data_IF_960584813984
#
_entry.id   IF_960584813984
#
_cell.length_a   1.000
_cell.length_b   1.000
_cell.length_c   1.000
_cell.angle_alpha   90.00
_cell.angle_beta   90.00
_cell.angle_gamma   90.00
#
_symmetry.space_group_name_H-M   'P 1'
#
loop_
_entity.id
_entity.type
_entity.pdbx_description
1 polymer ?
#
# COMPACT_ATOMS: atom_id res chain seq x y z
N UNK A 1 -7.09 9.15 67.34
CA UNK A 1 -7.99 8.42 66.47
C UNK A 1 -7.27 8.09 65.30
N UNK A 2 -6.57 6.79 65.18
CA UNK A 2 -5.89 6.50 64.06
C UNK A 2 -6.69 5.65 63.29
N UNK A 3 -6.98 6.23 61.78
CA UNK A 3 -7.24 5.64 60.61
C UNK A 3 -6.20 4.82 60.01
N UNK A 4 -7.03 3.43 60.14
CA UNK A 4 -5.72 2.27 59.46
C UNK A 4 -6.37 2.34 57.95
N UNK A 5 -5.38 2.07 57.09
CA UNK A 5 -5.45 2.53 55.55
C UNK A 5 -4.99 0.83 55.25
N UNK A 6 -6.78 -0.01 54.72
CA UNK A 6 -6.39 -1.39 54.13
C UNK A 6 -5.50 -1.56 52.98
N UNK A 7 -4.69 -2.19 52.88
CA UNK A 7 -3.76 -2.17 51.44
C UNK A 7 -4.72 -3.62 50.76
N UNK A 8 -5.35 -3.18 49.72
CA UNK A 8 -5.82 -4.22 48.45
C UNK A 8 -4.67 -5.00 47.90
N UNK A 9 -5.11 -6.19 48.07
CA UNK A 9 -4.07 -7.15 47.52
C UNK A 9 -4.59 -7.65 46.16
N UNK A 10 -4.10 -7.06 45.10
CA UNK A 10 -4.59 -7.17 43.64
C UNK A 10 -4.07 -8.70 43.18
N UNK A 11 -5.04 -9.42 42.63
CA UNK A 11 -4.62 -11.18 42.73
C UNK A 11 -3.91 -11.14 41.29
N UNK A 12 -2.76 -11.77 41.37
CA UNK A 12 -1.98 -11.88 40.36
C UNK A 12 -2.24 -12.62 38.74
N UNK A 13 -3.31 -12.74 38.77
CA UNK A 13 -4.10 -13.73 37.56
C UNK A 13 -4.27 -12.87 36.26
N UNK A 14 -4.04 -12.00 36.05
CA UNK A 14 -4.23 -10.99 34.79
C UNK A 14 -2.94 -11.68 33.36
N UNK A 15 -1.85 -12.06 33.64
CA UNK A 15 -1.15 -11.85 32.59
C UNK A 15 -0.70 -13.17 31.54
N UNK A 16 -1.66 -14.29 31.83
CA UNK A 16 -1.95 -15.67 31.29
C UNK A 16 -2.99 -15.68 29.85
N UNK A 17 -4.04 -14.23 29.48
CA UNK A 17 -4.62 -14.57 28.50
C UNK A 17 -3.49 -13.74 26.87
N UNK A 18 -2.69 -13.04 27.17
CA UNK A 18 -1.97 -12.56 25.82
C UNK A 18 -1.24 -13.69 25.31
N UNK A 19 -0.74 -14.75 26.07
CA UNK A 19 0.38 -16.08 25.25
C UNK A 19 -0.16 -16.70 24.61
N UNK A 20 -1.65 -17.22 24.28
CA UNK A 20 -2.35 -17.74 23.38
C UNK A 20 -2.56 -17.37 22.40
N UNK A 21 -3.00 -16.34 22.15
CA UNK A 21 -3.17 -15.31 20.16
C UNK A 21 -1.72 -15.56 19.89
N UNK A 22 -0.31 -15.68 20.16
CA UNK A 22 0.90 -15.70 19.44
C UNK A 22 0.99 -17.13 18.90
N UNK A 23 0.58 -18.37 19.66
CA UNK A 23 0.87 -19.70 19.45
C UNK A 23 -0.23 -20.07 18.31
N UNK A 24 -0.74 -19.56 17.91
CA UNK A 24 -2.55 -19.51 17.07
C UNK A 24 -1.63 -19.39 15.55
N UNK A 25 -1.04 -18.24 15.84
CA UNK A 25 -0.53 -17.30 14.79
C UNK A 25 0.65 -18.24 14.18
N UNK A 26 1.50 -18.99 14.68
CA UNK A 26 2.58 -19.60 14.29
C UNK A 26 2.27 -21.04 13.73
N UNK A 27 1.19 -21.56 14.09
CA UNK A 27 0.36 -23.23 13.39
C UNK A 27 -0.40 -23.10 12.08
N UNK A 28 -0.23 -21.85 11.63
CA UNK A 28 -1.19 -21.56 9.68
C UNK A 28 0.25 -21.98 8.40
N UNK A 29 1.25 -22.14 9.24
CA UNK A 29 2.43 -21.85 8.13
C UNK A 29 2.88 -23.12 7.47
N UNK A 30 3.43 -23.34 6.48
CA UNK A 30 4.15 -24.79 6.06
C UNK A 30 5.98 -24.57 7.03
N UNK A 31 6.30 -26.04 7.62
CA UNK A 31 7.56 -25.81 8.17
C UNK A 31 8.46 -25.82 7.42
N UNK A 32 8.25 -26.05 6.12
CA UNK A 32 8.74 -26.04 4.30
C UNK A 32 8.07 -24.98 3.58
N UNK A 33 9.32 -24.17 3.43
CA UNK A 33 8.92 -23.27 1.78
C UNK A 33 9.42 -24.00 0.27
N UNK A 34 8.67 -24.14 -0.44
CA UNK A 34 8.37 -25.08 -1.92
C UNK A 34 8.45 -23.42 -2.76
N UNK A 35 9.20 -23.76 -3.57
CA UNK A 35 9.27 -22.75 -4.80
C UNK A 35 9.73 -21.37 -4.35
N UNK A 36 10.68 -20.97 -3.57
CA UNK A 36 11.17 -19.86 -3.41
C UNK A 36 12.47 -19.36 -4.70
N UNK A 37 11.89 -18.50 -5.45
CA UNK A 37 12.77 -18.65 -6.68
C UNK A 37 13.71 -17.14 -6.97
N UNK A 38 13.37 -16.54 -5.38
CA UNK A 38 13.73 -15.04 -5.26
C UNK A 38 14.38 -15.41 -3.44
N UNK A 39 13.53 -15.27 -2.70
CA UNK A 39 14.72 -15.43 -1.45
C UNK A 39 15.52 -16.82 -1.84
N UNK A 40 16.14 -17.05 -0.74
CA UNK A 40 17.65 -18.23 -0.44
C UNK A 40 16.97 -19.37 -0.19
N UNK A 41 16.64 -20.49 -0.12
CA UNK A 41 16.07 -21.32 0.43
C UNK A 41 15.98 -21.87 1.53
N UNK A 42 17.11 -20.97 2.46
CA UNK A 42 17.37 -21.32 3.69
C UNK A 42 17.03 -20.38 4.59
N UNK A 43 15.94 -19.13 3.90
CA UNK A 43 15.09 -18.35 4.88
C UNK A 43 14.58 -18.76 5.98
N UNK A 44 14.85 -18.20 6.80
CA UNK A 44 13.66 -18.04 8.44
C UNK A 44 12.07 -17.89 7.90
N UNK A 45 11.18 -18.81 8.93
CA UNK A 45 10.07 -18.37 8.39
C UNK A 45 9.86 -17.31 9.01
N UNK A 46 10.21 -16.77 9.69
CA UNK A 46 10.21 -15.35 10.69
C UNK A 46 10.50 -14.22 9.78
N UNK A 47 11.98 -14.20 8.92
CA UNK A 47 12.30 -13.14 7.54
C UNK A 47 11.33 -13.61 6.72
N UNK A 48 10.67 -14.78 5.87
CA UNK A 48 9.87 -14.69 5.01
C UNK A 48 8.71 -14.14 5.36
N UNK A 49 8.07 -14.56 6.56
CA UNK A 49 7.45 -13.88 6.87
C UNK A 49 6.67 -12.31 6.96
N UNK A 50 7.96 -11.71 7.66
CA UNK A 50 8.22 -10.07 7.77
C UNK A 50 8.26 -9.61 6.46
N UNK A 51 8.52 -10.62 5.62
CA UNK A 51 8.78 -9.76 4.17
C UNK A 51 7.09 -9.60 3.22
N UNK A 52 6.91 -10.89 3.91
CA UNK A 52 5.09 -10.93 3.05
C UNK A 52 4.54 -9.92 3.62
N UNK A 53 4.56 -9.30 4.56
CA UNK A 53 3.76 -8.43 5.45
C UNK A 53 3.83 -7.23 5.01
N UNK A 54 5.37 -7.05 4.66
CA UNK A 54 6.03 -5.83 4.28
C UNK A 54 5.18 -5.49 2.90
N UNK A 55 5.10 -6.85 1.83
CA UNK A 55 4.74 -6.72 0.60
C UNK A 55 3.07 -6.05 0.65
N UNK A 56 2.19 -6.95 1.79
CA UNK A 56 0.53 -6.42 2.24
C UNK A 56 0.83 -5.41 2.16
N UNK A 57 1.40 -4.80 3.50
CA UNK A 57 1.57 -3.43 3.95
C UNK A 57 1.85 -2.07 2.45
N UNK A 58 2.95 -2.33 1.64
CA UNK A 58 3.02 -1.37 0.68
C UNK A 58 2.17 -1.66 -0.53
N UNK A 59 1.40 -2.40 -0.62
CA UNK A 59 0.37 -2.74 -2.19
C UNK A 59 -0.76 -2.59 -1.63
N UNK A 60 -1.22 -2.54 -0.08
CA UNK A 60 -2.62 -2.70 0.55
C UNK A 60 -3.58 -3.18 -0.18
N UNK A 61 -2.53 -4.59 0.28
CA UNK A 61 -3.09 -5.90 -0.42
C UNK A 61 -3.45 -6.88 0.97
N UNK A 62 -4.07 -7.94 0.78
CA UNK A 62 -4.10 -9.57 1.61
C UNK A 62 -3.25 -10.45 0.73
N UNK A 63 -3.53 -11.80 1.56
CA UNK A 63 -2.47 -12.53 0.81
C UNK A 63 -3.12 -13.00 -0.33
N UNK A 64 -4.40 -13.27 -0.42
CA UNK A 64 -5.08 -14.03 -1.99
C UNK A 64 -4.67 -13.30 -2.64
N UNK A 65 -3.84 -12.17 -2.56
CA UNK A 65 -3.78 -11.18 -3.89
C UNK A 65 -2.67 -11.92 -4.38
N UNK A 66 -1.53 -12.30 -4.18
CA UNK A 66 -1.08 -13.05 -4.86
C UNK A 66 -0.64 -14.76 -4.80
N UNK A 67 -1.43 -15.24 -3.74
CA UNK A 67 -1.43 -16.50 -3.37
C UNK A 67 -2.58 -17.18 -3.81
N UNK A 68 -2.60 -18.41 -4.59
CA UNK A 68 -3.94 -19.11 -4.99
C UNK A 68 -4.33 -20.21 -3.56
N UNK A 69 -5.79 -20.55 -3.60
CA UNK A 69 -6.24 -20.45 -2.76
C UNK A 69 -7.59 -21.46 -2.93
N UNK A 70 -8.29 -22.75 -1.93
CA UNK A 70 -9.42 -22.96 -2.09
C UNK A 70 -10.38 -21.93 -2.04
N UNK A 71 -11.69 -22.37 -1.84
CA UNK A 71 -13.25 -21.73 -1.69
C UNK A 71 -13.42 -20.42 -0.31
N UNK A 72 -12.93 -19.69 0.23
CA UNK A 72 -13.21 -19.12 1.01
C UNK A 72 -12.18 -17.86 1.32
N UNK A 73 -11.15 -17.63 1.05
CA UNK A 73 -9.65 -16.90 1.41
C UNK A 73 -9.40 -17.01 2.79
N UNK A 74 -9.42 -17.87 3.41
CA UNK A 74 -9.15 -18.79 4.64
C UNK A 74 -7.70 -19.42 3.94
N UNK A 75 -6.51 -18.57 5.18
CA UNK A 75 -4.96 -18.82 4.76
C UNK A 75 -4.76 -20.29 4.93
N UNK A 76 -5.09 -21.06 5.57
CA UNK A 76 -4.89 -22.25 5.96
C UNK A 76 -5.19 -23.10 4.55
N UNK A 77 -5.55 -22.41 3.70
CA UNK A 77 -6.30 -23.22 2.47
C UNK A 77 -5.64 -22.83 1.06
N UNK A 78 -4.61 -21.77 1.15
CA UNK A 78 -3.91 -21.04 0.67
C UNK A 78 -2.99 -22.31 0.16
N UNK A 79 -2.39 -22.14 -1.40
CA UNK A 79 -1.67 -22.85 -1.96
C UNK A 79 -0.37 -21.91 -2.34
N UNK A 80 0.66 -21.53 -1.18
CA UNK A 80 2.01 -21.05 -1.19
C UNK A 80 2.82 -20.95 -1.81
N UNK A 81 3.01 -22.31 -2.57
CA UNK A 81 3.80 -22.67 -3.55
C UNK A 81 3.25 -21.96 -5.41
N UNK A 82 1.91 -22.32 -5.03
CA UNK A 82 1.39 -22.28 -6.62
C UNK A 82 1.79 -21.06 -7.44
N UNK A 83 2.13 -20.99 -8.54
CA UNK A 83 1.91 -19.88 -9.62
C UNK A 83 0.98 -19.53 -10.47
N UNK A 84 0.08 -20.18 -9.86
CA UNK A 84 -1.39 -19.61 -10.78
C UNK A 84 -2.02 -18.42 -11.19
N UNK A 85 -1.37 -17.34 -10.07
CA UNK A 85 -1.79 -16.12 -10.26
C UNK A 85 -0.28 -15.36 -10.46
N UNK A 86 -0.57 -14.30 -11.85
CA UNK A 86 -0.04 -13.60 -12.38
C UNK A 86 0.68 -12.63 -11.48
N UNK A 87 0.12 -12.11 -10.25
CA UNK A 87 0.76 -11.27 -9.58
C UNK A 87 1.71 -11.70 -8.63
N UNK A 88 1.41 -13.06 -8.11
CA UNK A 88 2.55 -13.75 -7.77
C UNK A 88 4.21 -13.39 -8.65
N UNK A 89 3.57 -13.91 -9.72
CA UNK A 89 4.97 -13.70 -11.23
C UNK A 89 5.35 -12.47 -11.49
N UNK A 90 4.67 -11.48 -11.33
CA UNK A 90 4.89 -10.24 -11.12
C UNK A 90 5.41 -9.41 -10.34
N UNK A 91 4.92 -9.56 -8.80
CA UNK A 91 5.67 -9.50 -7.48
C UNK A 91 7.34 -9.95 -7.48
N UNK A 92 7.71 -10.96 -8.19
CA UNK A 92 9.00 -11.85 -8.54
C UNK A 92 9.68 -10.73 -9.25
N UNK A 93 8.86 -10.42 -10.56
CA UNK A 93 9.49 -9.86 -11.28
C UNK A 93 10.11 -8.20 -10.56
N UNK A 94 9.08 -7.69 -10.07
CA UNK A 94 9.36 -6.33 -9.08
C UNK A 94 10.39 -6.52 -8.07
N UNK A 95 10.50 -7.80 -7.17
CA UNK A 95 11.87 -7.63 -6.36
C UNK A 95 13.18 -7.70 -6.80
N UNK A 96 13.28 -8.68 -8.09
CA UNK A 96 14.77 -8.40 -8.92
C UNK A 96 14.86 -6.49 -9.42
N UNK A 97 13.60 -5.95 -10.00
CA UNK A 97 13.88 -4.47 -10.34
C UNK A 97 14.46 -4.26 -9.00
N UNK A 98 13.22 -3.58 -8.06
CA UNK A 98 13.67 -2.91 -6.99
C UNK A 98 15.19 -3.14 -6.53
N UNK A 99 15.86 -4.19 -6.71
CA UNK A 99 17.14 -4.87 -6.24
C UNK A 99 18.27 -4.05 -6.72
N UNK A 100 17.87 -3.95 -8.46
CA UNK A 100 18.65 -3.71 -9.55
C UNK A 100 18.21 -2.40 -9.37
N UNK A 101 17.59 -1.52 -9.03
CA UNK A 101 17.20 -0.04 -8.66
C UNK A 101 18.37 0.15 -7.25
N UNK A 102 17.85 -0.27 -6.29
CA UNK A 102 19.05 -0.24 -4.94
C UNK A 102 20.79 -0.24 -5.88
N UNK A 103 20.73 -1.38 -6.44
CA UNK A 103 22.56 -1.59 -6.33
C UNK A 103 23.15 -0.97 -7.38
N UNK A 104 22.27 -1.17 -8.91
CA UNK A 104 22.97 -0.63 -9.77
C UNK A 104 22.85 1.25 -9.99
N UNK A 105 21.89 1.38 -9.35
CA UNK A 105 21.61 2.93 -9.64
C UNK A 105 21.58 4.09 -8.15
N UNK A 106 21.09 3.28 -6.90
CA UNK A 106 20.89 3.88 -5.97
C UNK A 106 22.35 4.09 -5.51
N UNK A 107 23.14 3.20 -5.10
CA UNK A 107 24.44 2.50 -4.18
C UNK A 107 25.64 3.98 -5.57
N UNK A 108 25.19 4.14 -6.20
CA UNK A 108 26.11 4.56 -7.18
C UNK A 108 26.37 6.16 -7.35
N UNK A 109 25.39 6.92 -6.46
CA UNK A 109 24.47 7.94 -6.65
C UNK A 109 25.50 8.72 -5.47
N UNK A 110 26.38 8.55 -4.71
CA UNK A 110 27.49 8.93 -4.06
C UNK A 110 26.85 10.00 -2.87
N UNK A 111 25.67 9.66 -2.33
CA UNK A 111 24.76 10.44 -1.22
C UNK A 111 25.29 9.80 0.10
N UNK A 112 25.44 10.99 0.80
CA UNK A 112 26.13 10.70 2.77
C UNK A 112 25.45 10.10 3.33
N UNK A 113 23.80 9.89 2.88
CA UNK A 113 22.64 8.74 3.85
C UNK A 113 22.62 7.65 2.84
N UNK A 114 22.37 6.46 3.11
CA UNK A 114 21.57 5.47 2.63
C UNK A 114 20.53 5.89 1.75
N UNK A 115 19.72 5.78 0.75
CA UNK A 115 18.58 5.92 -0.07
C UNK A 115 17.93 4.88 -0.71
N UNK A 116 17.01 4.23 -0.28
CA UNK A 116 16.22 2.96 -0.41
C UNK A 116 14.96 2.89 -1.60
N UNK A 117 15.03 2.48 -2.49
CA UNK A 117 14.05 2.27 -3.01
C UNK A 117 13.10 0.70 -2.31
N UNK A 118 12.06 1.12 -2.14
CA UNK A 118 11.36 -0.08 -1.54
C UNK A 118 10.17 -0.17 -2.13
N UNK A 119 8.73 -1.39 -2.41
CA UNK A 119 7.83 -1.44 -2.79
C UNK A 119 7.19 -0.21 -1.87
N UNK A 120 6.61 0.18 -1.16
CA UNK A 120 6.28 1.23 -1.03
C UNK A 120 6.30 2.49 -1.20
N UNK A 121 7.66 2.81 -2.18
CA UNK A 121 7.86 4.13 -2.27
C UNK A 121 7.35 4.75 -3.94
N UNK A 122 7.16 3.41 -4.93
CA UNK A 122 5.97 3.76 -5.33
C UNK A 122 4.16 3.24 -5.46
N UNK A 123 4.33 1.59 -4.51
CA UNK A 123 2.73 1.22 -4.10
C UNK A 123 1.97 2.53 -3.36
N UNK A 124 2.47 3.16 -2.63
CA UNK A 124 2.11 3.91 -1.51
C UNK A 124 0.52 3.09 -1.09
N UNK A 125 0.41 1.98 -0.51
CA UNK A 125 -1.02 1.04 -0.66
C UNK A 125 -1.63 1.03 -1.56
N UNK A 126 -1.17 1.08 -2.75
CA UNK A 126 -1.70 0.86 -3.82
C UNK A 126 -1.28 -0.47 -5.05
N UNK A 127 -2.06 -1.49 -4.61
CA UNK A 127 -1.70 -2.49 -5.97
C UNK A 127 -1.24 -2.11 -7.02
N UNK A 128 -2.09 -1.41 -7.45
CA UNK A 128 -1.50 -0.82 -8.95
C UNK A 128 -0.97 0.94 -8.43
N UNK A 129 0.04 1.42 -8.55
CA UNK A 129 0.82 2.49 -8.49
C UNK A 129 0.91 3.46 -9.46
N UNK A 130 -0.53 4.56 -9.23
CA UNK A 130 -1.00 5.36 -9.89
C UNK A 130 -0.98 6.39 -9.18
N UNK A 131 -0.39 7.76 -10.02
CA UNK A 131 -0.67 9.00 -9.33
C UNK A 131 -1.88 9.74 -9.62
N UNK A 132 -2.77 10.82 -8.88
CA UNK A 132 -3.74 11.04 -9.03
C UNK A 132 -4.27 11.28 -10.27
N UNK A 133 -2.99 12.22 -10.66
CA UNK A 133 -3.16 13.22 -12.05
C UNK A 133 -3.23 11.34 -13.48
N UNK A 134 -1.93 10.86 -13.20
CA UNK A 134 -2.42 9.30 -14.37
C UNK A 134 -3.15 8.97 -14.00
N UNK A 135 -4.30 8.56 -12.96
CA UNK A 135 -5.73 7.88 -12.69
C UNK A 135 -6.74 8.95 -13.30
N UNK A 136 -6.95 10.48 -12.86
CA UNK A 136 -7.91 11.08 -13.49
C UNK A 136 -7.72 11.34 -15.66
N UNK A 137 -6.13 11.66 -15.88
CA UNK A 137 -5.79 11.49 -17.01
C UNK A 137 -6.35 10.67 -18.05
N UNK A 138 -6.21 9.01 -17.40
CA UNK A 138 -6.70 7.73 -17.87
C UNK A 138 -8.35 8.00 -17.64
N UNK A 139 -9.11 8.38 -16.72
CA UNK A 139 -10.17 8.35 -16.72
C UNK A 139 -11.29 9.39 -17.82
N UNK A 140 -10.11 10.29 -17.83
CA UNK A 140 -10.76 11.38 -18.95
C UNK A 140 -10.57 10.76 -20.65
N UNK A 141 -9.65 10.18 -20.70
CA UNK A 141 -9.03 9.36 -22.00
C UNK A 141 -10.38 7.94 -21.92
N UNK A 142 -10.43 7.56 -20.77
CA UNK A 142 -11.75 6.20 -21.02
C UNK A 142 -13.01 6.69 -21.21
N UNK A 143 -13.43 7.85 -20.31
CA UNK A 143 -14.64 7.75 -20.23
C UNK A 143 -14.89 9.43 -20.68
N UNK A 144 -14.97 10.40 -19.55
CA UNK A 144 -14.73 11.82 -19.82
C UNK A 144 -14.52 12.54 -18.80
N UNK A 145 -14.42 13.73 -18.80
CA UNK A 145 -14.03 14.94 -17.50
C UNK A 145 -14.86 14.76 -16.19
N UNK A 146 -16.44 14.45 -16.70
CA UNK A 146 -17.42 14.41 -15.49
C UNK A 146 -17.33 13.32 -14.76
N UNK A 147 -16.64 12.19 -15.10
CA UNK A 147 -16.29 11.29 -14.47
C UNK A 147 -15.11 11.24 -13.77
N UNK A 148 -14.35 11.93 -14.73
CA UNK A 148 -12.58 12.37 -13.58
C UNK A 148 -13.13 13.45 -12.69
N UNK A 149 -13.72 13.73 -12.65
CA UNK A 149 -14.00 14.94 -11.56
C UNK A 149 -15.53 14.16 -10.54
N UNK A 150 -15.66 13.19 -10.86
CA UNK A 150 -16.88 12.36 -9.99
C UNK A 150 -15.61 11.91 -9.11
N UNK A 151 -14.81 10.81 -9.97
CA UNK A 151 -13.94 10.35 -9.27
C UNK A 151 -13.42 11.00 -8.34
N UNK A 152 -12.69 12.10 -8.55
CA UNK A 152 -11.65 12.46 -7.67
C UNK A 152 -12.16 13.30 -6.42
N UNK A 153 -13.53 13.54 -6.57
CA UNK A 153 -14.62 14.00 -5.41
C UNK A 153 -14.79 12.82 -4.25
N UNK A 154 -14.96 11.48 -5.11
CA UNK A 154 -15.27 10.46 -4.40
C UNK A 154 -14.22 9.84 -3.90
N UNK A 155 -13.06 10.22 -4.66
CA UNK A 155 -11.81 9.67 -4.18
C UNK A 155 -11.22 10.94 -2.65
N UNK A 156 -11.53 12.19 -2.54
CA UNK A 156 -11.43 12.79 -1.74
C UNK A 156 -12.05 12.96 -0.47
N UNK A 157 -13.60 12.14 -0.70
CA UNK A 157 -14.81 11.90 0.14
C UNK A 157 -14.26 10.60 1.46
N UNK A 158 -14.17 9.70 0.34
CA UNK A 158 -14.02 8.31 0.29
C UNK A 158 -12.68 7.95 0.72
N UNK A 159 -11.79 8.30 -0.11
CA UNK A 159 -10.62 7.84 -0.25
C UNK A 159 -9.54 7.89 1.28
N UNK A 160 -9.52 6.99 1.93
CA UNK A 160 -8.85 6.85 2.63
C UNK A 160 -7.34 7.35 3.08
N UNK A 161 -7.84 7.86 4.33
CA UNK A 161 -6.82 8.24 5.70
C UNK A 161 -5.24 7.88 5.70
N UNK A 162 -4.96 7.27 4.66
CA UNK A 162 -3.44 6.72 4.49
C UNK A 162 -2.54 7.83 3.51
N UNK A 163 -3.43 8.34 2.78
CA UNK A 163 -2.47 9.99 1.91
C UNK A 163 -2.17 8.74 0.84
N UNK A 164 -2.71 8.26 0.52
CA UNK A 164 -2.11 7.54 -1.21
C UNK A 164 -2.23 8.45 -2.35
N UNK A 165 -3.02 9.46 -2.39
CA UNK A 165 -3.15 10.50 -3.17
C UNK A 165 -2.87 11.49 -2.63
N UNK A 166 -2.59 12.54 -3.66
CA UNK A 166 -2.02 14.13 -3.65
C UNK A 166 -3.05 14.48 -4.18
N UNK A 167 -4.27 15.46 -3.00
CA UNK A 167 -5.44 16.17 -3.22
C UNK A 167 -4.44 17.48 -2.42
N UNK A 168 -3.51 17.89 -2.90
CA UNK A 168 -3.03 19.32 -2.45
C UNK A 168 -3.11 20.14 -4.40
N UNK A 169 -2.93 21.48 -4.77
CA UNK A 169 -3.31 22.44 -5.55
C UNK A 169 -2.45 21.65 -6.65
N UNK A 170 -1.08 21.64 -6.62
CA UNK A 170 -0.02 21.04 -7.30
C UNK A 170 -0.45 20.17 -8.42
N UNK A 171 -1.00 18.84 -7.66
CA UNK A 171 -1.07 18.04 -8.16
C UNK A 171 -2.34 18.03 -9.81
N UNK A 172 -3.16 18.71 -9.50
CA UNK A 172 -4.36 19.09 -10.35
C UNK A 172 -3.96 20.35 -11.45
N UNK A 173 -2.94 20.87 -10.92
CA UNK A 173 -2.33 21.87 -11.92
C UNK A 173 -1.42 21.17 -12.97
N UNK A 174 -0.79 20.59 -12.29
CA UNK A 174 0.08 19.05 -13.08
C UNK A 174 -0.67 18.86 -14.01
N UNK A 175 -1.91 18.01 -13.81
CA UNK A 175 -2.76 17.85 -15.08
C UNK A 175 -3.47 18.55 -15.82
N UNK A 176 -3.89 19.88 -15.37
CA UNK A 176 -4.43 21.11 -16.33
C UNK A 176 -3.43 21.04 -17.70
N UNK A 177 -1.84 21.32 -17.17
CA UNK A 177 -0.65 21.46 -18.35
C UNK A 177 -0.45 20.01 -18.82
N UNK A 178 -0.74 19.14 -18.30
CA UNK A 178 -0.56 18.03 -19.07
C UNK A 178 -1.91 17.81 -20.11
N UNK A 179 -2.88 18.25 -19.83
CA UNK A 179 -4.05 18.22 -20.40
C UNK A 179 -3.83 19.14 -21.72
N UNK A 180 -3.88 20.53 -21.44
CA UNK A 180 -3.44 21.92 -22.16
C UNK A 180 -1.67 21.02 -23.67
N UNK A 181 -0.94 20.90 -22.56
CA UNK A 181 -0.25 19.82 -24.18
C UNK A 181 -0.37 19.06 -25.09
N UNK A 182 -1.76 18.22 -24.84
CA UNK A 182 -2.44 17.58 -25.61
C UNK A 182 -3.73 18.02 -25.96
N UNK A 183 -3.52 19.29 -26.11
CA UNK A 183 -5.06 20.16 -27.16
C UNK A 183 -6.21 19.49 -26.21
N UNK A 184 -6.37 19.12 -25.30
CA UNK A 184 -7.61 18.95 -24.31
C UNK A 184 -8.02 20.12 -23.66
N UNK A 185 -7.65 21.37 -24.00
CA UNK A 185 -8.31 22.67 -23.56
C UNK A 185 -9.55 22.40 -22.92
N UNK A 186 -10.74 21.99 -23.10
CA UNK A 186 -11.76 22.23 -22.68
C UNK A 186 -11.78 21.07 -20.88
N UNK A 187 -10.65 20.16 -21.24
CA UNK A 187 -11.18 19.18 -19.93
C UNK A 187 -9.83 20.02 -19.06
N UNK A 188 -8.35 20.66 -19.53
CA UNK A 188 -7.84 21.56 -18.99
C UNK A 188 -8.66 22.47 -17.87
N UNK A 189 -9.39 23.52 -18.29
CA UNK A 189 -10.25 24.39 -17.95
C UNK A 189 -10.83 23.93 -16.80
N UNK A 190 -12.11 22.75 -17.14
CA UNK A 190 -12.53 22.01 -15.90
C UNK A 190 -11.79 21.02 -14.77
N UNK A 191 -10.52 20.69 -14.92
CA UNK A 191 -9.78 20.94 -13.83
C UNK A 191 -9.20 21.92 -13.20
N UNK A 192 -9.19 23.12 -13.91
CA UNK A 192 -8.52 24.17 -13.26
C UNK A 192 -9.58 24.85 -12.65
N UNK A 193 -10.67 24.80 -12.78
CA UNK A 193 -12.59 25.44 -12.28
C UNK A 193 -13.01 24.27 -10.90
N UNK A 194 -12.20 22.77 -11.15
CA UNK A 194 -12.17 22.02 -9.73
C UNK A 194 -11.52 22.27 -8.97
N UNK A 195 -10.14 22.91 -9.34
CA UNK A 195 -8.90 23.44 -8.45
C UNK A 195 -9.61 24.71 -7.55
N UNK A 196 -9.96 25.22 -8.75
CA UNK A 196 -10.40 27.09 -8.02
C UNK A 196 -11.32 27.15 -7.07
N UNK A 197 -11.74 26.11 -7.38
CA UNK A 197 -13.28 25.49 -6.45
C UNK A 197 -13.00 25.21 -4.89
N UNK A 198 -11.86 24.93 -4.87
CA UNK A 198 -10.86 24.06 -3.63
C UNK A 198 -10.39 25.39 -2.62
N UNK A 199 -9.97 26.23 -3.41
CA UNK A 199 -9.22 27.68 -2.86
C UNK A 199 -10.49 28.74 -1.61
N UNK A 200 -11.37 28.87 -2.98
CA UNK A 200 -12.32 29.46 -2.23
C UNK A 200 -13.57 28.86 -1.21
N UNK A 201 -13.11 27.62 -1.03
CA UNK A 201 -13.44 27.23 0.43
C UNK A 201 -12.39 27.08 1.38
N UNK A 202 -11.63 27.40 1.25
CA UNK A 202 -10.27 27.32 2.07
C UNK A 202 -10.35 28.24 3.13
N UNK A 203 -11.06 29.51 2.01
CA UNK A 203 -10.92 31.28 2.67
C UNK A 203 -12.13 31.25 3.40
N UNK A 204 -13.36 30.40 3.07
CA UNK A 204 -14.40 30.72 4.02
C UNK A 204 -14.91 30.04 4.92
N UNK A 205 -13.93 29.26 5.84
CA UNK A 205 -13.93 28.59 7.16
C UNK A 205 -12.92 29.10 7.86
#
# INVERSE_FOLDING_TARGET
MFCRLRIASLPATTVMLLSLAALAAEAQMPDKFTNLQYFPKTISRQELMGNMRGFSFSLGVRCQFCHAGKDGNKREQMDFASDEKDTKKTARAMLRMVDAINQEYIAKMGRAAPIRVECVTCHHQLSIPKTMNALLAETIDKKDIQAAIGLYRDLRKNGLGNGQYDFGETSLNILTESLLKQDKAKEAVAIMELNAGRITRRFSS
#
